data_IF_773728186046
#
_entry.id   IF_773728186046
#
_cell.length_a   1.000
_cell.length_b   1.000
_cell.length_c   1.000
_cell.angle_alpha   90.00
_cell.angle_beta   90.00
_cell.angle_gamma   90.00
#
_symmetry.space_group_name_H-M   'P 1'
#
loop_
_entity.id
_entity.type
_entity.pdbx_description
1 polymer ?
#
# COMPACT_ATOMS: atom_id res chain seq x y z
N UNK A 1 13.01 3.54 -20.54
CA UNK A 1 12.23 4.82 -20.05
C UNK A 1 11.08 4.30 -19.52
N UNK A 2 10.26 3.75 -18.48
CA UNK A 2 9.44 3.08 -17.95
C UNK A 2 8.76 3.98 -17.29
N UNK A 3 8.74 5.47 -17.56
CA UNK A 3 7.77 6.38 -16.88
C UNK A 3 6.99 7.21 -17.77
N UNK A 4 5.52 6.23 -18.38
CA UNK A 4 4.81 6.92 -19.73
C UNK A 4 3.51 6.96 -18.93
N UNK A 5 2.88 6.23 -18.02
CA UNK A 5 1.84 6.16 -17.65
C UNK A 5 1.89 6.33 -15.87
N UNK A 6 0.85 7.60 -15.92
CA UNK A 6 0.33 7.79 -14.40
C UNK A 6 -0.30 6.29 -13.82
N UNK A 7 -0.76 5.49 -14.19
CA UNK A 7 -1.38 4.32 -13.56
C UNK A 7 -0.52 3.55 -12.96
N UNK A 8 0.91 3.24 -14.05
CA UNK A 8 2.24 2.70 -13.81
C UNK A 8 2.64 2.78 -12.96
N UNK A 9 2.74 3.72 -12.17
CA UNK A 9 3.44 4.35 -10.66
C UNK A 9 2.52 4.35 -9.49
N UNK A 10 1.32 4.30 -9.30
CA UNK A 10 0.54 4.01 -8.62
C UNK A 10 0.99 2.56 -8.27
N UNK A 11 1.02 1.64 -8.99
CA UNK A 11 1.30 0.22 -8.84
C UNK A 11 2.68 -0.02 -8.50
N UNK A 12 3.60 0.61 -8.99
CA UNK A 12 5.32 0.85 -8.24
C UNK A 12 5.41 0.99 -7.15
N UNK A 13 3.86 2.21 -6.56
CA UNK A 13 4.16 2.43 -5.13
C UNK A 13 3.19 1.49 -4.31
N UNK A 14 2.22 0.79 -4.66
CA UNK A 14 1.16 -0.60 -4.14
C UNK A 14 2.63 -1.57 -4.13
N UNK A 15 2.88 -1.52 -4.93
CA UNK A 15 4.16 -2.59 -4.50
C UNK A 15 5.55 -2.43 -3.80
N UNK A 16 5.54 -1.25 -3.68
CA UNK A 16 6.14 -1.03 -2.36
C UNK A 16 5.99 -1.02 -0.91
N UNK A 17 4.50 -0.84 -0.93
CA UNK A 17 3.77 -1.00 0.13
C UNK A 17 3.56 -2.74 0.40
N UNK A 18 3.33 -3.58 -0.60
CA UNK A 18 3.30 -4.91 -0.61
C UNK A 18 4.41 -5.50 0.09
N UNK A 19 6.03 -4.67 -0.35
CA UNK A 19 6.74 -4.83 0.62
C UNK A 19 7.71 -5.13 1.93
N UNK A 20 7.05 -3.91 2.22
CA UNK A 20 6.88 -3.86 3.63
C UNK A 20 5.54 -4.52 4.25
N UNK A 21 4.75 -4.50 4.35
CA UNK A 21 3.89 -5.25 4.53
C UNK A 21 4.68 -6.92 4.79
N UNK A 22 5.15 -7.24 4.05
CA UNK A 22 5.85 -8.62 4.16
C UNK A 22 6.62 -8.54 5.55
N UNK A 23 7.43 -7.56 5.57
CA UNK A 23 8.91 -7.03 6.14
C UNK A 23 7.95 -6.90 7.49
N UNK A 24 6.95 -6.70 7.51
CA UNK A 24 5.96 -6.26 8.93
C UNK A 24 6.28 -4.90 9.61
N UNK A 25 6.76 -3.98 8.39
CA UNK A 25 6.67 -2.43 8.71
C UNK A 25 5.20 -1.85 8.53
N UNK A 26 4.14 -2.40 8.91
CA UNK A 26 2.96 -2.03 8.41
C UNK A 26 2.91 -0.22 8.85
N UNK A 27 3.88 0.64 9.30
CA UNK A 27 3.65 1.77 9.45
C UNK A 27 3.86 2.36 8.20
N UNK A 28 5.10 2.07 7.24
CA UNK A 28 5.49 2.43 5.78
C UNK A 28 4.85 1.75 4.35
N UNK A 29 4.41 0.53 4.96
CA UNK A 29 3.08 -0.06 3.99
C UNK A 29 2.00 0.90 3.76
N UNK A 30 1.50 1.26 5.03
CA UNK A 30 0.48 2.02 5.07
C UNK A 30 0.38 3.32 4.35
N UNK A 31 1.45 4.42 4.26
CA UNK A 31 2.46 5.51 3.45
C UNK A 31 2.16 5.22 2.15
N UNK A 32 3.02 4.27 1.61
CA UNK A 32 3.49 3.53 0.32
C UNK A 32 1.60 3.50 -0.20
N UNK A 33 0.99 2.96 0.05
CA UNK A 33 -0.31 2.21 -0.05
C UNK A 33 -1.09 3.62 -0.03
N UNK A 34 -1.24 4.65 1.02
CA UNK A 34 -1.84 5.93 0.64
C UNK A 34 -1.62 6.73 -0.42
N UNK A 35 0.03 6.82 -0.71
CA UNK A 35 0.53 7.55 -1.95
C UNK A 35 0.25 6.66 -3.34
N UNK A 36 0.34 5.65 -3.22
CA UNK A 36 -0.13 4.86 -4.75
C UNK A 36 -1.97 5.23 -4.79
N UNK A 37 -3.00 5.39 -3.94
CA UNK A 37 -4.41 5.97 -4.16
C UNK A 37 -4.28 7.44 -4.15
N UNK A 38 -3.34 8.28 -4.00
CA UNK A 38 -2.98 9.43 -4.04
C UNK A 38 -3.14 9.44 -5.92
N UNK A 39 -2.61 8.47 -6.84
CA UNK A 39 -2.13 8.52 -8.22
C UNK A 39 -3.44 8.00 -8.61
N UNK A 40 -3.85 6.67 -8.02
CA UNK A 40 -4.88 6.26 -8.87
C UNK A 40 -6.04 5.75 -7.16
N UNK A 41 -6.82 6.58 -7.34
CA UNK A 41 -8.04 6.40 -6.00
C UNK A 41 -8.59 5.01 -6.53
N UNK A 42 -8.74 4.36 -7.66
CA UNK A 42 -9.72 3.35 -8.36
C UNK A 42 -8.38 1.94 -8.07
N UNK A 43 -7.83 1.53 -6.78
CA UNK A 43 -6.90 0.72 -6.76
C UNK A 43 -7.78 0.24 -5.42
N UNK A 44 -8.89 -0.88 -5.93
CA UNK A 44 -9.07 -1.70 -4.65
C UNK A 44 -7.95 -2.37 -3.86
N UNK A 45 -7.21 -3.15 -4.04
CA UNK A 45 -6.27 -4.02 -3.75
C UNK A 45 -5.29 -3.18 -2.69
N UNK A 46 -4.54 -2.02 -2.66
CA UNK A 46 -4.66 -0.68 -1.77
C UNK A 46 -5.72 -0.57 -0.65
N UNK A 47 -6.94 -0.38 -0.74
CA UNK A 47 -7.53 -0.53 0.35
C UNK A 47 -7.16 -2.02 1.10
N UNK A 48 -7.58 -3.18 0.41
CA UNK A 48 -8.07 -4.18 1.00
C UNK A 48 -6.91 -4.71 1.85
N UNK A 49 -5.63 -4.24 1.10
CA UNK A 49 -4.08 -4.47 2.41
C UNK A 49 -4.36 -3.72 3.78
N UNK A 50 -4.57 -2.26 3.67
CA UNK A 50 -5.04 -1.25 4.58
C UNK A 50 -5.54 -2.27 5.71
N UNK A 51 -7.03 -2.29 5.06
CA UNK A 51 -7.68 -3.26 6.10
C UNK A 51 -7.30 -4.18 6.49
N UNK A 52 -6.42 -4.82 6.59
CA UNK A 52 -5.63 -6.60 6.46
C UNK A 52 -4.48 -5.79 7.80
N UNK A 53 -3.82 -4.98 7.70
CA UNK A 53 -2.75 -4.55 8.45
C UNK A 53 -3.58 -3.57 9.86
N UNK A 54 -4.53 -2.74 9.34
CA UNK A 54 -5.70 -2.28 10.57
C UNK A 54 -6.40 -3.39 11.16
N UNK A 55 -6.94 -4.38 10.56
CA UNK A 55 -7.10 -5.60 11.38
C UNK A 55 -5.99 -5.91 12.22
N UNK A 56 -4.64 -6.28 11.44
CA UNK A 56 -3.86 -7.24 12.16
C UNK A 56 -2.92 -6.48 13.61
N UNK A 57 -2.91 -5.00 13.26
CA UNK A 57 -2.53 -4.31 14.63
C UNK A 57 -3.60 -3.90 15.18
N UNK A 58 -4.87 -3.62 15.64
CA UNK A 58 -6.03 -3.72 16.37
C UNK A 58 -6.12 -5.25 17.63
N UNK A 59 -5.60 -6.57 16.55
CA UNK A 59 -5.73 -8.07 17.44
C UNK A 59 -4.12 -7.97 17.75
N UNK A 60 -3.32 -7.26 18.01
CA UNK A 60 -1.85 -7.38 18.30
C UNK A 60 -1.86 -6.30 19.36
N UNK A 61 -2.53 -6.15 20.72
CA UNK A 61 -2.51 -5.44 21.77
C UNK A 61 -1.44 -5.78 22.50
N UNK A 62 0.10 -4.45 21.96
CA UNK A 62 1.32 -4.81 23.23
C UNK A 62 1.16 -5.38 24.39
#
# INVERSE_FOLDING_TARGET
RLEIDPYDRSYILYNIGLIHTSNGEHTKALEYYFRALERNPFLPQAFNNMAVICHYVRLSPL
#
